data_IF_951872153992
#
_entry.id   IF_951872153992
#
_cell.length_a   1.000
_cell.length_b   1.000
_cell.length_c   1.000
_cell.angle_alpha   90.00
_cell.angle_beta   90.00
_cell.angle_gamma   90.00
#
_symmetry.space_group_name_H-M   'P 1'
#
loop_
_entity.id
_entity.type
_entity.pdbx_description
1 polymer ?
#
# COMPACT_ATOMS: atom_id res chain seq x y z
N UNK A 1 23.39 -3.31 6.10
CA UNK A 1 21.53 -4.23 5.91
C UNK A 1 21.12 -4.69 7.08
N UNK A 2 19.90 -4.08 7.73
CA UNK A 2 19.80 -4.36 9.32
C UNK A 2 18.32 -5.56 8.46
N UNK A 3 17.96 -6.60 9.12
CA UNK A 3 16.85 -7.36 8.36
C UNK A 3 16.20 -8.11 9.97
N UNK A 4 15.21 -7.04 9.68
CA UNK A 4 13.79 -6.90 10.99
C UNK A 4 12.69 -7.90 10.77
N UNK A 5 12.60 -8.83 11.71
CA UNK A 5 11.51 -9.88 11.13
C UNK A 5 10.46 -9.39 12.42
N UNK A 6 9.15 -9.48 12.03
CA UNK A 6 7.87 -8.55 12.97
C UNK A 6 6.83 -9.74 12.46
N UNK A 7 5.89 -9.80 13.30
CA UNK A 7 4.88 -10.40 13.60
C UNK A 7 3.88 -9.18 13.74
N UNK A 8 2.43 -9.42 12.95
CA UNK A 8 1.06 -8.40 13.36
C UNK A 8 0.17 -9.17 13.71
N UNK A 9 -0.72 -9.20 14.15
CA UNK A 9 -2.17 -9.72 14.88
C UNK A 9 -3.59 -9.08 14.46
N UNK A 10 -3.15 -7.88 15.11
CA UNK A 10 -4.34 -6.98 14.15
C UNK A 10 -4.03 -5.59 13.89
N UNK A 11 -4.59 -4.54 13.19
CA UNK A 11 -4.29 -3.41 12.69
C UNK A 11 -5.47 -2.75 13.30
N UNK A 12 -5.32 -1.76 14.22
CA UNK A 12 -6.13 -0.87 14.82
C UNK A 12 -5.28 0.41 14.18
N UNK A 13 -6.30 1.46 13.20
CA UNK A 13 -5.54 2.96 12.98
C UNK A 13 -7.04 3.72 12.68
N UNK A 14 -6.52 5.01 13.33
CA UNK A 14 -7.78 6.13 13.15
C UNK A 14 -7.33 7.20 12.03
N UNK A 15 -7.54 7.10 10.64
CA UNK A 15 -7.23 7.74 9.89
C UNK A 15 -7.81 9.57 10.02
N UNK A 16 -6.88 10.49 9.85
CA UNK A 16 -7.42 11.95 9.87
C UNK A 16 -7.20 12.55 8.25
N UNK A 17 -6.13 12.09 7.61
CA UNK A 17 -6.47 12.94 6.25
C UNK A 17 -7.06 12.18 5.08
N UNK A 18 -7.82 10.96 5.29
CA UNK A 18 -8.99 10.39 4.67
C UNK A 18 -9.61 11.94 3.58
N UNK A 19 -9.34 11.70 2.22
CA UNK A 19 -10.58 12.97 1.29
C UNK A 19 -11.70 12.07 1.91
N UNK A 20 -12.60 13.44 1.40
CA UNK A 20 -14.42 13.25 1.16
C UNK A 20 -14.25 12.49 0.11
N UNK A 21 -15.16 11.49 -0.47
CA UNK A 21 -15.44 10.59 -1.32
C UNK A 21 -16.72 10.74 -1.28
N UNK A 22 -16.64 11.37 -3.09
CA UNK A 22 -17.67 11.15 -4.10
C UNK A 22 -18.49 10.56 -3.97
N UNK A 23 -20.02 10.28 -3.77
CA UNK A 23 -21.19 9.04 -3.86
C UNK A 23 -21.86 9.01 -4.67
N UNK A 24 -21.71 7.64 -5.79
CA UNK A 24 -22.44 7.38 -6.80
C UNK A 24 -23.28 6.14 -6.41
N UNK A 25 -23.95 6.45 -7.26
CA UNK A 25 -25.32 5.28 -7.38
C UNK A 25 -24.63 3.78 -8.03
N UNK A 26 -25.17 2.75 -7.64
CA UNK A 26 -24.80 1.33 -8.49
C UNK A 26 -24.91 1.19 -9.56
N UNK A 27 -25.84 2.15 -10.81
CA UNK A 27 -25.45 2.47 -11.96
C UNK A 27 -24.62 3.14 -12.26
N UNK A 28 -24.55 4.26 -11.77
CA UNK A 28 -22.84 5.41 -11.95
C UNK A 28 -22.01 4.76 -12.30
N UNK A 29 -21.81 3.61 -11.04
CA UNK A 29 -20.83 2.42 -11.05
C UNK A 29 -20.41 1.80 -11.55
N UNK A 30 -21.15 0.73 -12.54
CA UNK A 30 -20.99 -0.20 -13.50
C UNK A 30 -21.14 0.63 -15.04
N UNK A 31 -21.67 1.62 -15.29
CA UNK A 31 -21.83 2.20 -16.50
C UNK A 31 -20.20 3.10 -16.17
N UNK A 32 -18.89 2.82 -15.73
CA UNK A 32 -17.85 3.43 -15.18
C UNK A 32 -17.83 4.78 -14.82
N UNK A 33 -18.97 5.40 -15.19
CA UNK A 33 -18.88 7.03 -14.44
C UNK A 33 -18.18 7.31 -12.87
N UNK A 34 -18.31 6.23 -12.26
CA UNK A 34 -17.52 6.93 -10.91
C UNK A 34 -16.14 7.04 -11.20
N UNK A 35 -15.73 5.97 -12.42
CA UNK A 35 -14.37 5.51 -12.46
C UNK A 35 -13.51 6.77 -12.64
N UNK A 36 -14.02 7.97 -12.98
CA UNK A 36 -13.83 9.70 -13.19
C UNK A 36 -12.90 10.07 -11.72
N UNK A 37 -13.58 8.88 -10.52
CA UNK A 37 -12.46 9.48 -9.53
C UNK A 37 -11.78 8.06 -8.90
N UNK A 38 -10.53 8.12 -8.49
CA UNK A 38 -9.86 7.53 -7.96
C UNK A 38 -9.85 6.42 -6.77
N UNK A 39 -10.84 7.41 -6.17
CA UNK A 39 -11.58 6.37 -4.47
C UNK A 39 -13.15 7.46 -4.53
N UNK A 40 -14.25 6.75 -4.60
CA UNK A 40 -15.46 7.29 -3.99
C UNK A 40 -16.42 5.96 -3.21
N UNK A 41 -17.43 6.48 -3.27
CA UNK A 41 -18.52 5.31 -2.57
C UNK A 41 -19.70 4.84 -3.29
N UNK A 42 -19.73 3.69 -3.68
CA UNK A 42 -21.31 3.06 -3.87
C UNK A 42 -22.34 2.73 -2.94
N UNK A 43 -23.30 3.41 -3.50
CA UNK A 43 -24.64 3.63 -1.96
C UNK A 43 -25.12 1.46 -2.60
N UNK A 44 -25.51 0.88 -2.13
CA UNK A 44 -26.18 -0.41 -2.32
C UNK A 44 -27.82 -0.32 -1.82
N UNK A 45 -28.47 -1.18 -1.93
CA UNK A 45 -29.99 -1.14 -1.18
C UNK A 45 -29.29 -1.66 0.42
N UNK A 46 -28.80 -2.17 0.42
CA UNK A 46 -28.11 -2.84 1.83
C UNK A 46 -27.07 -2.42 2.41
N UNK A 47 -26.09 -1.86 2.02
CA UNK A 47 -24.35 -1.78 2.16
C UNK A 47 -23.90 -0.40 1.48
N UNK A 48 -23.39 0.29 2.03
CA UNK A 48 -22.52 1.59 1.48
C UNK A 48 -20.95 1.30 1.34
N UNK A 49 -20.52 0.66 -0.05
CA UNK A 49 -18.62 0.54 -0.19
C UNK A 49 -18.12 1.27 -0.54
N UNK A 50 -17.22 1.75 0.42
CA UNK A 50 -15.27 2.78 -0.12
C UNK A 50 -14.65 1.89 -1.22
N UNK A 51 -15.18 2.25 -2.34
CA UNK A 51 -13.90 1.80 -3.88
C UNK A 51 -13.05 2.74 -4.29
N UNK A 52 -11.74 1.98 -4.37
CA UNK A 52 -10.71 2.44 -4.61
C UNK A 52 -10.17 1.58 -5.73
N UNK A 53 -9.38 2.48 -7.18
CA UNK A 53 -9.29 1.66 -8.15
C UNK A 53 -7.89 1.75 -8.95
N UNK A 54 -6.79 0.84 -9.11
CA UNK A 54 -5.50 1.37 -9.75
C UNK A 54 -5.46 1.30 -10.86
N UNK A 55 -4.49 1.92 -11.59
CA UNK A 55 -4.05 2.16 -12.87
C UNK A 55 -3.41 1.01 -13.50
N UNK A 56 -2.31 0.56 -12.32
CA UNK A 56 -1.02 -0.15 -12.65
C UNK A 56 -1.31 -1.20 -11.71
N UNK A 57 -1.00 -2.57 -11.87
CA UNK A 57 -1.30 -3.62 -10.44
C UNK A 57 0.18 -2.82 -9.94
N UNK A 58 1.14 -2.18 -10.36
CA UNK A 58 2.56 -1.55 -9.78
C UNK A 58 2.09 -0.57 -8.62
N UNK A 59 2.65 -1.34 -7.30
CA UNK A 59 2.64 -0.15 -5.69
C UNK A 59 3.09 1.60 -6.42
N UNK A 60 3.83 1.23 -6.92
CA UNK A 60 4.63 2.86 -7.07
C UNK A 60 4.32 3.39 -8.61
N UNK A 61 3.03 3.35 -9.12
CA UNK A 61 2.64 4.30 -10.08
C UNK A 61 1.29 4.77 -9.57
N UNK A 62 1.22 6.01 -9.52
CA UNK A 62 -0.08 6.35 -9.77
C UNK A 62 -0.79 6.99 -7.77
N UNK A 63 0.04 6.95 -7.06
CA UNK A 63 0.21 6.75 -5.83
C UNK A 63 -1.09 5.42 -5.09
N UNK A 64 -1.28 4.43 -5.34
CA UNK A 64 -2.13 3.38 -5.42
C UNK A 64 -2.94 3.39 -3.79
N UNK A 65 -1.67 3.39 -3.12
CA UNK A 65 -1.70 3.06 -1.40
C UNK A 65 -2.22 4.31 -1.24
N UNK A 66 -2.12 5.95 -1.75
CA UNK A 66 -3.16 6.89 -0.62
C UNK A 66 -4.38 6.78 -1.01
N UNK A 67 -4.81 6.03 -2.30
CA UNK A 67 -6.24 5.49 -2.74
C UNK A 67 -6.97 4.95 -1.93
N UNK A 68 -5.88 4.10 -1.10
CA UNK A 68 -6.40 3.07 -0.37
C UNK A 68 -6.38 3.55 1.07
N UNK A 69 -6.09 4.30 1.26
CA UNK A 69 -5.78 5.26 2.58
C UNK A 69 -6.99 6.18 2.81
N UNK A 70 -7.35 6.85 1.60
CA UNK A 70 -8.16 7.83 1.64
C UNK A 70 -10.14 6.75 1.24
N UNK A 71 -9.70 5.45 1.62
CA UNK A 71 -10.98 4.47 1.74
C UNK A 71 -11.07 3.85 3.26
N UNK A 72 -10.20 4.19 4.16
CA UNK A 72 -9.95 3.09 5.24
C UNK A 72 -10.86 3.43 6.46
N UNK A 73 -11.42 5.08 6.69
CA UNK A 73 -12.62 5.47 7.64
C UNK A 73 -13.72 4.75 7.41
N UNK A 74 -13.82 3.91 6.27
CA UNK A 74 -14.90 3.29 5.91
C UNK A 74 -15.12 1.03 6.11
N UNK A 75 -15.98 1.22 6.59
CA UNK A 75 -16.51 -0.33 6.75
C UNK A 75 -15.83 -1.55 5.79
N UNK A 76 -17.23 -1.15 4.45
CA UNK A 76 -16.73 -2.03 3.56
C UNK A 76 -16.04 -1.47 2.78
N UNK A 77 -14.71 -2.13 2.48
CA UNK A 77 -13.63 -1.48 1.67
C UNK A 77 -13.49 -2.74 0.18
N UNK A 78 -13.58 -1.84 -1.16
CA UNK A 78 -13.46 -2.39 -2.44
C UNK A 78 -12.12 -2.11 -2.89
N UNK A 79 -11.10 -2.59 -3.26
CA UNK A 79 -10.01 -2.08 -4.28
C UNK A 79 -10.38 -3.23 -5.40
N UNK A 80 -10.52 -2.26 -6.47
CA UNK A 80 -10.33 -2.39 -8.36
C UNK A 80 -8.82 -2.56 -8.80
N UNK A 81 -8.26 -3.87 -9.02
CA UNK A 81 -7.06 -3.63 -9.35
C UNK A 81 -6.94 -4.66 -11.18
N UNK A 82 -6.18 -4.50 -11.89
CA UNK A 82 -5.94 -5.40 -13.16
C UNK A 82 -4.49 -6.21 -12.31
N UNK A 83 -4.90 -7.51 -13.21
CA UNK A 83 -4.04 -8.83 -13.26
C UNK A 83 -2.54 -8.29 -14.34
N UNK A 84 -2.75 -7.18 -15.03
CA UNK A 84 -1.65 -7.06 -15.92
C UNK A 84 -1.91 -5.56 -16.38
N UNK A 85 -1.47 -4.67 -16.79
CA UNK A 85 -1.21 -3.20 -17.73
C UNK A 85 -0.24 -3.58 -18.90
N UNK A 86 -0.54 -4.14 -19.90
CA UNK A 86 0.35 -3.96 -20.78
C UNK A 86 -0.08 -2.76 -21.62
N UNK A 87 0.77 -1.73 -22.00
CA UNK A 87 0.71 -0.62 -22.45
C UNK A 87 1.46 -0.50 -24.13
N UNK A 88 1.20 -1.77 -24.98
CA UNK A 88 2.02 -2.37 -25.92
C UNK A 88 3.96 -2.58 -26.15
N UNK A 89 4.45 -2.55 -27.08
CA UNK A 89 5.37 -2.68 -27.37
C UNK A 89 6.81 -1.78 -26.75
N UNK A 90 6.28 -0.01 -26.90
CA UNK A 90 6.91 0.87 -26.83
C UNK A 90 6.25 1.33 -25.83
N UNK A 91 6.15 0.29 -24.84
CA UNK A 91 5.18 0.95 -23.35
C UNK A 91 5.46 0.33 -22.13
N UNK A 92 5.30 0.35 -21.16
CA UNK A 92 5.67 -0.14 -19.79
C UNK A 92 4.95 -2.13 -19.65
N UNK A 93 5.12 -3.25 -19.09
CA UNK A 93 4.28 -3.67 -18.81
C UNK A 93 4.16 -4.17 -17.38
N UNK A 94 3.34 -3.78 -16.90
CA UNK A 94 3.30 -3.85 -15.16
C UNK A 94 2.46 -5.48 -14.89
N UNK A 95 2.53 -5.99 -14.38
CA UNK A 95 2.37 -7.36 -13.30
C UNK A 95 1.87 -7.09 -11.82
N UNK A 96 0.54 -7.80 -11.68
CA UNK A 96 0.52 -8.16 -9.87
C UNK A 96 1.26 -8.47 -8.75
N UNK A 97 1.74 -8.70 -8.32
CA UNK A 97 2.70 -8.55 -6.80
C UNK A 97 1.58 -9.34 -5.53
N UNK A 98 2.04 -10.53 -5.53
CA UNK A 98 1.23 -11.43 -4.32
C UNK A 98 1.20 -10.40 -2.86
N UNK A 99 2.72 -9.51 -2.53
CA UNK A 99 2.13 -8.59 -1.62
C UNK A 99 1.39 -7.61 -1.64
N UNK A 100 0.84 -7.78 -2.64
CA UNK A 100 -0.16 -6.42 -3.06
C UNK A 100 -1.44 -6.97 -2.65
N UNK A 101 -2.25 -8.56 -2.57
CA UNK A 101 -3.29 -9.31 -2.41
C UNK A 101 -2.86 -9.19 -0.63
N UNK A 102 -1.90 -9.85 -0.31
CA UNK A 102 -1.92 -10.06 1.26
C UNK A 102 -1.70 -9.41 1.59
N UNK A 103 -1.50 -7.82 1.08
CA UNK A 103 -1.35 -6.18 2.15
C UNK A 103 -3.16 -5.85 2.35
N UNK A 104 -3.48 -5.72 1.51
CA UNK A 104 -5.04 -5.42 1.41
C UNK A 104 -5.79 -6.56 2.23
N UNK A 105 -5.55 -7.87 1.83
CA UNK A 105 -6.43 -9.00 2.68
C UNK A 105 -6.09 -8.43 4.30
N UNK A 106 -4.85 -8.10 4.91
CA UNK A 106 -4.29 -7.30 6.14
C UNK A 106 -5.24 -6.27 6.29
N UNK A 107 -5.14 -5.69 5.59
CA UNK A 107 -6.03 -3.90 5.90
C UNK A 107 -7.50 -4.34 5.64
N UNK A 108 -7.61 -5.37 5.97
CA UNK A 108 -9.26 -5.67 5.73
C UNK A 108 -10.21 -4.90 4.39
N UNK A 109 -9.78 -5.51 3.38
CA UNK A 109 -9.90 -4.76 2.03
C UNK A 109 -10.24 -5.94 1.22
N UNK A 110 -11.41 -5.72 0.87
CA UNK A 110 -12.03 -6.85 -0.66
C UNK A 110 -11.41 -6.42 -2.10
N UNK A 111 -10.61 -7.13 -2.46
CA UNK A 111 -10.07 -7.17 -4.00
C UNK A 111 -10.76 -7.35 -4.69
N UNK A 112 -10.90 -6.41 -6.14
CA UNK A 112 -11.73 -7.54 -7.26
C UNK A 112 -10.50 -7.23 -8.10
N UNK A 113 -10.34 -8.39 -8.95
CA UNK A 113 -9.04 -8.28 -10.08
C UNK A 113 -9.64 -8.38 -11.38
N UNK A 114 -9.43 -7.68 -12.15
CA UNK A 114 -10.76 -7.15 -13.39
C UNK A 114 -9.27 -7.10 -14.71
N UNK A 115 -9.97 -7.35 -15.61
CA UNK A 115 -9.06 -7.36 -17.13
C UNK A 115 -9.14 -6.27 -17.67
N UNK A 116 -7.93 -5.37 -18.55
CA UNK A 116 -8.48 -4.20 -19.17
C UNK A 116 -9.17 -4.46 -20.42
N UNK A 117 -9.81 -4.04 -21.13
CA UNK A 117 -10.99 -4.37 -22.22
C UNK A 117 -11.10 -3.40 -23.39
N UNK A 118 -11.13 -2.29 -23.22
CA UNK A 118 -10.24 -1.38 -24.09
C UNK A 118 -9.47 -0.36 -23.46
N UNK A 119 -9.05 -0.24 -24.86
CA UNK A 119 -7.87 1.27 -24.78
C UNK A 119 -7.64 1.79 -25.95
N UNK A 120 -7.25 3.12 -26.06
CA UNK A 120 -7.18 4.20 -27.12
C UNK A 120 -5.19 3.86 -27.37
N UNK A 121 -5.85 4.50 -28.58
CA UNK A 121 -3.69 4.23 -29.05
C UNK A 121 -3.39 5.52 -29.10
N UNK A 122 -2.09 5.78 -28.43
CA UNK A 122 -1.20 6.53 -28.07
C UNK A 122 -1.10 7.19 -29.29
N UNK A 123 -1.19 9.02 -29.49
CA UNK A 123 -1.03 9.55 -30.70
C UNK A 123 0.73 9.82 -30.58
N UNK A 124 1.34 9.69 -29.65
CA UNK A 124 2.77 10.22 -29.84
C UNK A 124 3.82 8.51 -30.23
N UNK A 125 3.23 7.61 -29.86
CA UNK A 125 4.19 6.74 -30.18
C UNK A 125 3.57 5.36 -30.73
N UNK A 126 4.14 4.36 -32.01
CA UNK A 126 3.17 3.90 -32.92
C UNK A 126 2.45 2.42 -32.32
N UNK A 127 3.21 2.21 -31.00
CA UNK A 127 3.28 0.60 -30.74
C UNK A 127 2.64 0.78 -29.34
N UNK A 128 2.06 1.67 -28.90
CA UNK A 128 1.54 2.13 -27.43
C UNK A 128 0.33 2.51 -27.69
N UNK A 129 -0.09 2.20 -26.65
CA UNK A 129 -1.94 2.44 -25.99
C UNK A 129 -1.90 2.99 -24.93
N UNK A 130 -3.11 4.17 -24.44
CA UNK A 130 -3.34 4.29 -23.42
C UNK A 130 -4.94 4.35 -22.99
N UNK A 131 -5.31 4.98 -21.84
CA UNK A 131 -6.51 5.34 -21.74
C UNK A 131 -7.30 3.87 -21.56
N UNK A 132 -6.37 2.81 -20.81
CA UNK A 132 -6.79 1.28 -20.33
C UNK A 132 -8.43 1.45 -19.93
N UNK A 133 -9.62 0.77 -19.97
CA UNK A 133 -10.51 0.73 -19.53
C UNK A 133 -11.11 -0.77 -18.77
N UNK A 134 -11.32 -1.34 -17.66
CA UNK A 134 -11.20 -2.21 -17.15
C UNK A 134 -13.18 -3.05 -17.77
N UNK A 135 -12.77 -4.23 -18.30
CA UNK A 135 -14.13 -4.57 -18.18
C UNK A 135 -15.39 -4.82 -17.10
N UNK A 136 -16.67 -3.60 -17.48
CA UNK A 136 -17.27 -3.05 -16.50
C UNK A 136 -18.11 -4.32 -16.34
N UNK A 137 -18.52 -5.55 -17.12
CA UNK A 137 -19.71 -6.38 -16.75
C UNK A 137 -18.67 -8.04 -15.83
N UNK A 138 -17.31 -7.85 -16.23
CA UNK A 138 -16.59 -8.57 -15.31
C UNK A 138 -16.79 -7.38 -13.82
N UNK A 139 -16.55 -6.52 -13.30
CA UNK A 139 -16.57 -6.17 -12.20
C UNK A 139 -17.83 -5.91 -11.68
N UNK A 140 -19.06 -5.71 -12.40
CA UNK A 140 -20.21 -5.65 -11.83
C UNK A 140 -20.81 -7.30 -11.70
N UNK A 141 -20.41 -8.45 -11.98
CA UNK A 141 -20.72 -9.82 -11.94
C UNK A 141 -19.53 -9.90 -10.62
N UNK A 142 -18.42 -9.29 -10.27
CA UNK A 142 -17.67 -9.87 -8.90
C UNK A 142 -18.24 -9.09 -8.40
N UNK A 143 -18.58 -7.37 -8.04
CA UNK A 143 -18.73 -6.76 -6.72
C UNK A 143 -20.15 -7.67 -6.46
N UNK A 144 -21.53 -7.77 -7.72
CA UNK A 144 -22.83 -8.64 -7.38
C UNK A 144 -22.44 -9.84 -6.28
N UNK A 145 -20.96 -10.53 -6.62
CA UNK A 145 -20.78 -11.82 -5.91
C UNK A 145 -20.12 -11.81 -4.43
N UNK A 146 -19.49 -10.27 -4.23
CA UNK A 146 -19.22 -10.12 -3.11
C UNK A 146 -20.05 -9.26 -2.51
N UNK A 147 -21.08 -8.86 -2.42
CA UNK A 147 -22.39 -8.58 -2.06
C UNK A 147 -22.69 -9.71 -1.28
N UNK A 148 -22.75 -10.68 -1.88
CA UNK A 148 -23.18 -11.93 -1.14
C UNK A 148 -22.14 -12.59 -0.42
N UNK A 149 -21.19 -12.27 -0.37
CA UNK A 149 -20.09 -12.76 0.54
C UNK A 149 -19.96 -12.25 2.24
N UNK A 150 -19.80 -13.49 2.95
CA UNK A 150 -20.12 -13.41 4.11
C UNK A 150 -18.89 -12.93 5.06
N UNK A 151 -17.78 -13.67 4.20
CA UNK A 151 -16.94 -13.99 4.73
C UNK A 151 -15.85 -13.09 4.80
N UNK A 152 -14.49 -13.06 5.53
CA UNK A 152 -13.76 -11.59 5.19
C UNK A 152 -12.71 -11.61 3.97
N UNK A 153 -12.16 -10.32 4.17
CA UNK A 153 -11.48 -10.22 2.91
C UNK A 153 -10.49 -10.92 2.29
N UNK A 154 -9.50 -11.36 3.36
CA UNK A 154 -8.89 -12.70 3.26
C UNK A 154 -9.77 -13.90 2.74
N UNK A 155 -10.67 -14.45 2.77
CA UNK A 155 -11.41 -15.53 2.13
C UNK A 155 -11.54 -15.22 1.02
N UNK A 156 -12.11 -13.86 0.61
CA UNK A 156 -12.60 -13.36 -0.59
C UNK A 156 -11.23 -12.92 -1.56
N UNK A 157 -10.27 -12.52 -0.89
CA UNK A 157 -9.05 -12.29 -1.37
C UNK A 157 -8.52 -14.00 -2.00
N UNK A 158 -8.66 -14.68 -1.45
CA UNK A 158 -8.05 -16.31 -1.79
C UNK A 158 -9.04 -16.43 -2.77
N UNK A 159 -10.33 -16.40 -3.00
CA UNK A 159 -11.12 -16.54 -4.17
C UNK A 159 -10.56 -16.08 -5.07
N UNK A 160 -10.66 -14.86 -5.16
CA UNK A 160 -10.16 -14.00 -5.88
C UNK A 160 -8.71 -14.61 -6.68
N UNK A 161 -7.77 -14.64 -6.15
CA UNK A 161 -6.17 -15.80 -6.15
C UNK A 161 -6.60 -16.87 -6.93
N UNK A 162 -7.88 -17.57 -6.28
CA UNK A 162 -8.07 -18.74 -6.99
C UNK A 162 -8.41 -18.96 -8.61
N UNK A 163 -9.21 -17.93 -9.25
CA UNK A 163 -9.70 -17.72 -10.48
C UNK A 163 -9.30 -16.69 -11.32
N UNK A 164 -7.67 -16.61 -10.82
CA UNK A 164 -6.60 -15.82 -11.72
C UNK A 164 -6.98 -16.25 -13.17
N UNK A 165 -7.00 -17.71 -13.43
CA UNK A 165 -7.02 -18.19 -14.86
C UNK A 165 -7.49 -17.36 -15.47
N UNK A 166 -8.85 -17.40 -15.26
CA UNK A 166 -10.23 -16.78 -16.10
C UNK A 166 -9.65 -15.60 -16.18
N UNK A 167 -8.83 -14.48 -15.00
CA UNK A 167 -8.75 -13.31 -15.42
C UNK A 167 -7.54 -13.11 -16.53
N UNK A 168 -6.28 -13.94 -16.24
CA UNK A 168 -5.13 -14.14 -17.26
C UNK A 168 -6.15 -14.54 -18.59
N UNK A 169 -6.41 -15.65 -18.84
CA UNK A 169 -7.12 -15.79 -20.12
C UNK A 169 -8.18 -14.45 -20.98
N UNK A 170 -8.91 -13.76 -20.03
CA UNK A 170 -9.57 -12.38 -20.43
C UNK A 170 -8.40 -11.67 -20.87
N UNK A 171 -7.58 -11.44 -19.91
CA UNK A 171 -6.83 -10.37 -20.55
C UNK A 171 -5.71 -10.66 -21.36
N UNK A 172 -5.54 -11.83 -21.83
CA UNK A 172 -4.33 -12.30 -23.13
C UNK A 172 -5.46 -12.00 -24.14
N UNK A 173 -6.77 -12.56 -24.58
CA UNK A 173 -7.60 -12.62 -25.37
C UNK A 173 -8.04 -10.90 -25.41
N UNK A 174 -8.14 -10.08 -24.30
CA UNK A 174 -8.19 -8.79 -24.72
C UNK A 174 -7.41 -7.88 -25.51
N UNK A 175 -5.88 -8.15 -24.70
CA UNK A 175 -4.77 -7.17 -25.12
C UNK A 175 -4.32 -7.84 -26.70
N UNK A 176 -4.09 -9.19 -26.89
CA UNK A 176 -3.21 -9.27 -27.90
C UNK A 176 -4.61 -10.11 -29.54
N UNK A 177 -5.74 -9.75 -28.76
CA UNK A 177 -6.75 -10.13 -30.21
C UNK A 177 -8.09 -8.95 -30.40
N UNK A 178 -8.40 -8.61 -28.88
CA UNK A 178 -8.94 -7.45 -29.17
C UNK A 178 -8.81 -5.40 -29.41
N UNK A 179 -7.86 -5.82 -28.34
CA UNK A 179 -7.08 -3.97 -28.24
C UNK A 179 -6.33 -3.89 -29.51
N UNK A 180 -5.06 -4.99 -29.61
CA UNK A 180 -4.34 -5.13 -30.59
C UNK A 180 -4.82 -4.37 -31.96
N UNK A 181 -6.18 -5.18 -32.40
CA UNK A 181 -6.97 -4.77 -33.76
C UNK A 181 -7.77 -3.40 -33.64
N UNK A 182 -8.15 -3.70 -32.75
CA UNK A 182 -8.95 -2.07 -32.71
C UNK A 182 -8.21 -1.09 -32.70
N UNK A 183 -6.79 -1.06 -31.93
CA UNK A 183 -5.73 0.16 -32.17
C UNK A 183 -4.73 -0.04 -33.23
N UNK A 184 -4.76 -1.00 -33.39
CA UNK A 184 -3.53 -1.44 -34.50
C UNK A 184 -2.32 -1.21 -33.56
N UNK A 185 -2.19 -1.34 -32.59
CA UNK A 185 -0.95 -1.17 -31.87
C UNK A 185 -0.24 -2.80 -32.19
N UNK A 186 1.03 -2.93 -32.05
CA UNK A 186 1.46 -4.03 -31.77
C UNK A 186 2.32 -4.29 -30.12
N UNK A 187 1.33 -5.02 -29.43
CA UNK A 187 1.70 -5.55 -28.31
C UNK A 187 2.69 -6.12 -27.75
N UNK A 188 3.31 -6.31 -26.41
CA UNK A 188 4.43 -6.91 -26.38
C UNK A 188 4.23 -8.51 -26.53
N UNK A 189 5.53 -9.39 -26.48
CA UNK A 189 5.49 -10.57 -26.69
C UNK A 189 3.85 -11.74 -26.30
N UNK A 190 3.23 -12.15 -26.26
CA UNK A 190 2.47 -12.76 -25.79
C UNK A 190 2.64 -14.10 -25.46
N UNK A 191 3.48 -14.94 -25.92
CA UNK A 191 4.47 -15.94 -24.95
C UNK A 191 5.30 -16.10 -24.34
N UNK A 192 5.80 -14.49 -23.90
CA UNK A 192 5.93 -14.03 -22.58
C UNK A 192 5.27 -13.96 -21.53
N UNK A 193 4.24 -13.40 -22.46
CA UNK A 193 3.03 -13.00 -21.33
C UNK A 193 2.07 -14.25 -20.65
N UNK A 194 2.19 -15.55 -21.55
CA UNK A 194 1.45 -16.84 -21.22
C UNK A 194 2.51 -17.08 -19.72
N UNK A 195 3.75 -17.14 -20.22
CA UNK A 195 4.98 -17.57 -19.48
C UNK A 195 4.96 -17.07 -17.88
N UNK A 196 4.69 -15.50 -18.37
CA UNK A 196 4.46 -14.83 -16.86
C UNK A 196 3.18 -14.97 -16.05
N UNK A 197 1.65 -14.91 -17.26
CA UNK A 197 0.86 -15.84 -16.26
C UNK A 197 1.05 -16.70 -15.33
N UNK A 198 1.39 -17.99 -15.97
CA UNK A 198 1.54 -19.73 -15.14
C UNK A 198 2.74 -19.03 -13.74
N UNK A 199 3.62 -18.06 -14.04
CA UNK A 199 4.19 -18.31 -13.10
C UNK A 199 3.77 -16.95 -11.80
N UNK A 200 2.21 -16.54 -12.31
CA UNK A 200 1.67 -15.67 -11.53
C UNK A 200 0.68 -16.60 -10.81
N UNK A 201 -0.13 -17.28 -11.32
CA UNK A 201 -0.59 -18.65 -10.74
C UNK A 201 -0.08 -19.76 -10.11
N UNK A 202 0.79 -19.94 -9.94
CA UNK A 202 1.95 -21.13 -9.46
C UNK A 202 2.03 -20.17 -7.61
N UNK A 203 2.51 -19.04 -7.61
CA UNK A 203 2.21 -18.12 -6.68
C UNK A 203 1.78 -18.17 -6.26
N UNK A 204 0.06 -17.61 -6.55
CA UNK A 204 -1.27 -17.57 -5.99
C UNK A 204 -1.26 -18.88 -5.25
N UNK A 205 -0.99 -19.58 -5.61
CA UNK A 205 -0.99 -21.03 -5.05
C UNK A 205 0.03 -21.40 -3.61
N UNK A 206 0.92 -20.56 -3.84
CA UNK A 206 2.01 -20.44 -2.86
C UNK A 206 1.15 -19.64 -2.00
N UNK A 207 0.37 -18.43 -1.77
CA UNK A 207 -0.02 -17.96 -1.54
C UNK A 207 -0.79 -18.65 -0.43
N UNK A 208 -2.12 -19.16 -1.25
CA UNK A 208 -3.09 -20.23 -0.50
C UNK A 208 -2.54 -21.45 0.68
N UNK A 209 -1.67 -21.97 0.05
CA UNK A 209 -1.16 -23.09 0.74
C UNK A 209 -0.21 -22.56 1.79
N UNK A 210 0.38 -21.60 1.85
CA UNK A 210 0.94 -20.44 3.09
C UNK A 210 0.15 -20.01 4.17
N UNK A 211 -1.21 -19.20 3.67
CA UNK A 211 -2.45 -18.94 4.80
C UNK A 211 -3.24 -20.15 5.43
N UNK A 212 -2.55 -21.09 4.56
CA UNK A 212 -4.12 -22.39 4.64
C UNK A 212 -2.90 -23.27 6.06
N UNK A 213 -1.76 -23.01 5.92
CA UNK A 213 -0.47 -24.12 6.49
C UNK A 213 -1.13 -23.40 8.43
N UNK A 214 -0.74 -22.29 7.76
CA UNK A 214 0.18 -21.76 9.90
C UNK A 214 -1.67 -21.53 10.45
N UNK A 215 -2.91 -21.49 10.23
CA UNK A 215 -4.17 -21.68 10.60
C UNK A 215 -3.90 -22.92 11.51
N UNK A 216 -2.94 -23.87 11.46
CA UNK A 216 -2.74 -25.64 12.06
C UNK A 216 -2.01 -24.83 12.72
N UNK A 217 -0.74 -24.19 12.57
CA UNK A 217 0.20 -23.51 13.43
C UNK A 217 0.06 -23.06 14.53
N UNK A 218 -0.64 -22.21 14.18
CA UNK A 218 -0.91 -21.03 15.71
C UNK A 218 -1.33 -21.90 17.12
N UNK A 219 -2.13 -22.80 16.76
CA UNK A 219 -2.11 -23.54 17.97
C UNK A 219 -1.02 -24.19 18.87
N UNK A 220 0.42 -23.88 18.10
CA UNK A 220 1.41 -24.45 18.99
C UNK A 220 2.44 -23.83 18.96
N UNK A 221 2.88 -23.00 19.75
CA UNK A 221 4.27 -22.98 20.48
C UNK A 221 4.32 -21.49 21.01
N UNK A 222 5.02 -21.23 22.44
CA UNK A 222 5.67 -20.44 23.19
C UNK A 222 7.06 -21.34 23.42
N UNK A 223 7.98 -19.81 24.00
CA UNK A 223 9.56 -20.13 24.49
C UNK A 223 10.53 -20.13 23.95
N UNK A 224 11.95 -19.61 23.98
CA UNK A 224 12.49 -18.87 24.12
C UNK A 224 13.88 -18.65 24.94
N UNK A 225 14.65 -17.36 24.59
CA UNK A 225 16.18 -17.25 25.07
C UNK A 225 17.18 -16.47 24.81
N UNK A 226 17.65 -15.68 25.93
CA UNK A 226 18.52 -14.32 25.49
C UNK A 226 20.01 -14.58 25.43
N UNK A 227 20.91 -13.60 24.87
CA UNK A 227 21.69 -12.99 25.09
C UNK A 227 22.95 -12.35 23.87
N UNK A 228 23.60 -11.32 24.23
CA UNK A 228 23.65 -9.71 24.50
C UNK A 228 24.60 -9.38 22.97
N UNK A 229 24.54 -8.01 22.89
CA UNK A 229 24.76 -6.66 22.41
C UNK A 229 25.99 -6.83 21.00
N UNK A 230 24.95 -5.51 20.11
CA UNK A 230 25.80 -5.36 19.26
C UNK A 230 24.71 -3.85 18.89
N UNK A 231 25.82 -2.78 18.85
CA UNK A 231 24.50 -1.13 18.13
C UNK A 231 24.91 -1.34 17.04
N UNK A 232 23.90 -1.22 16.01
CA UNK A 232 24.26 -0.96 14.62
C UNK A 232 23.36 0.15 14.32
N UNK A 233 24.72 0.80 13.61
CA UNK A 233 24.06 2.00 12.79
C UNK A 233 23.30 2.29 11.74
N UNK A 234 23.04 3.16 11.08
CA UNK A 234 21.81 3.87 10.07
C UNK A 234 22.32 3.06 8.64
N UNK A 235 21.23 2.30 8.63
CA UNK A 235 21.29 1.28 7.14
C UNK A 235 20.12 1.26 6.51
N UNK A 236 19.57 1.30 5.26
CA UNK A 236 17.89 0.61 4.40
C UNK A 236 18.36 -0.27 5.23
N UNK A 237 17.09 -0.51 5.82
CA UNK A 237 16.46 -2.01 6.65
C UNK A 237 15.45 -2.79 5.35
N UNK A 238 15.66 -3.70 5.81
CA UNK A 238 14.80 -5.16 5.39
C UNK A 238 13.69 -5.01 6.24
N UNK A 239 12.30 -5.17 6.44
CA UNK A 239 11.19 -6.01 7.31
C UNK A 239 10.40 -6.99 6.24
N UNK A 240 10.41 -7.83 7.12
CA UNK A 240 9.50 -9.26 6.66
C UNK A 240 8.32 -9.21 7.79
N UNK A 241 7.42 -8.64 8.01
CA UNK A 241 6.39 -8.70 8.47
C UNK A 241 5.44 -10.37 8.23
N UNK A 242 4.98 -10.76 9.28
CA UNK A 242 4.07 -12.18 9.31
C UNK A 242 3.06 -12.01 9.89
N UNK A 243 1.75 -12.09 9.38
CA UNK A 243 0.66 -12.04 10.21
C UNK A 243 0.32 -13.03 10.67
N UNK A 244 -1.16 -13.11 11.25
CA UNK A 244 -1.60 -14.71 12.27
C UNK A 244 -2.19 -14.98 10.83
N UNK A 245 -2.73 -14.72 9.37
CA UNK A 245 -3.16 -15.39 8.32
C UNK A 245 -1.90 -15.84 7.23
N UNK A 246 -0.96 -15.84 8.30
CA UNK A 246 0.02 -16.64 7.22
C UNK A 246 0.43 -15.37 5.87
N UNK A 247 0.43 -14.59 5.89
CA UNK A 247 1.18 -13.62 4.63
C UNK A 247 2.43 -13.42 5.35
N UNK A 248 3.06 -13.10 4.19
CA UNK A 248 4.44 -12.93 4.80
C UNK A 248 4.72 -11.50 3.76
N UNK A 249 5.20 -10.29 4.40
CA UNK A 249 5.39 -8.73 3.65
C UNK A 249 6.37 -8.61 3.55
N UNK A 250 7.57 -8.80 2.61
CA UNK A 250 8.67 -7.95 2.47
C UNK A 250 8.43 -6.25 2.21
N UNK A 251 8.62 -5.86 2.88
CA UNK A 251 8.72 -4.62 3.16
C UNK A 251 10.50 -3.67 2.68
N UNK A 252 10.81 -2.57 2.33
CA UNK A 252 11.98 -1.83 2.89
C UNK A 252 11.72 -0.47 3.64
N UNK A 253 12.42 -0.50 4.70
CA UNK A 253 11.89 1.08 5.27
C UNK A 253 13.68 1.76 4.88
N UNK A 254 13.00 3.01 4.55
CA UNK A 254 14.16 4.25 4.36
C UNK A 254 15.37 3.69 5.06
N UNK A 255 15.44 4.24 6.34
CA UNK A 255 16.37 4.06 7.33
C UNK A 255 15.69 3.03 8.93
N UNK A 256 16.69 2.39 9.04
CA UNK A 256 16.75 1.71 10.78
C UNK A 256 17.66 1.79 11.31
N UNK A 257 17.10 2.18 12.87
CA UNK A 257 18.11 2.42 13.82
C UNK A 257 17.77 1.76 15.01
N UNK A 258 18.68 1.07 15.98
CA UNK A 258 18.67 0.22 17.04
C UNK A 258 19.16 0.83 17.74
N UNK A 259 18.65 1.02 19.27
CA UNK A 259 19.09 1.54 20.43
C UNK A 259 18.56 0.78 21.82
N UNK A 260 19.50 0.24 22.56
CA UNK A 260 18.98 -0.32 23.75
C UNK A 260 18.23 -1.57 23.03
N UNK A 261 16.88 -1.23 23.32
CA UNK A 261 15.62 -2.45 23.17
C UNK A 261 15.00 -1.90 22.37
N UNK A 262 14.92 -0.87 21.35
CA UNK A 262 14.18 -0.36 20.73
C UNK A 262 14.45 -0.09 19.62
N UNK A 263 13.74 -0.43 18.26
CA UNK A 263 14.19 -0.52 16.82
C UNK A 263 13.49 0.98 16.47
N UNK A 264 13.66 1.62 15.72
CA UNK A 264 13.08 3.00 15.32
C UNK A 264 13.24 2.72 13.46
N UNK A 265 11.52 2.54 12.89
CA UNK A 265 11.43 1.91 11.98
C UNK A 265 10.90 3.80 11.32
N UNK A 266 12.00 4.02 10.41
CA UNK A 266 11.70 5.11 10.32
C UNK A 266 11.31 5.30 8.15
N UNK A 267 10.22 5.44 8.21
CA UNK A 267 10.22 5.63 6.38
C UNK A 267 9.89 7.47 6.51
N UNK A 268 10.66 8.02 5.16
CA UNK A 268 11.32 9.18 4.97
C UNK A 268 10.18 9.70 3.37
N UNK A 269 9.67 11.23 3.64
CA UNK A 269 9.15 11.54 2.37
C UNK A 269 10.01 13.13 2.15
N UNK A 270 10.19 13.06 1.15
CA UNK A 270 11.16 14.04 0.67
C UNK A 270 10.46 15.01 -0.67
N UNK A 271 10.36 16.44 -0.79
CA UNK A 271 10.18 17.37 -1.60
C UNK A 271 11.25 18.00 -1.86
N UNK A 272 11.28 18.53 -2.98
CA UNK A 272 12.43 19.41 -3.23
C UNK A 272 11.43 21.21 -3.13
N UNK A 273 10.39 20.90 -2.58
CA UNK A 273 9.50 22.13 -2.29
C UNK A 273 9.33 22.02 -0.59
N UNK A 274 8.31 23.47 -0.41
CA UNK A 274 8.63 23.29 1.03
C UNK A 274 7.43 21.90 1.77
N UNK A 275 7.07 21.40 1.32
CA UNK A 275 6.17 20.19 1.86
C UNK A 275 5.96 18.75 1.02
N UNK A 276 5.96 17.55 1.15
CA UNK A 276 5.01 16.99 0.06
C UNK A 276 3.92 16.81 -0.02
N UNK A 277 3.55 16.29 -1.42
CA UNK A 277 1.73 16.02 -1.86
C UNK A 277 1.64 15.14 -0.73
N UNK A 278 -0.34 15.54 -0.29
CA UNK A 278 -0.57 14.98 0.38
C UNK A 278 -0.93 13.05 -0.17
N UNK A 279 -0.56 12.84 -1.46
CA UNK A 279 -0.30 11.65 -1.69
C UNK A 279 0.94 10.90 -1.44
N UNK A 280 1.93 11.12 -1.21
CA UNK A 280 3.23 11.26 -0.62
C UNK A 280 2.95 10.83 0.72
N UNK A 281 2.21 11.50 1.36
CA UNK A 281 2.23 11.86 2.79
C UNK A 281 1.36 10.37 3.43
N UNK A 282 0.12 10.33 2.63
CA UNK A 282 -0.68 9.21 2.40
C UNK A 282 0.15 7.74 2.27
N UNK A 283 0.88 7.60 1.52
CA UNK A 283 1.68 6.32 1.22
C UNK A 283 2.52 6.21 2.63
N UNK A 284 3.41 6.99 3.27
CA UNK A 284 3.95 7.04 4.34
C UNK A 284 3.02 6.51 5.33
N UNK A 285 2.09 7.26 5.43
CA UNK A 285 0.86 6.42 6.63
C UNK A 285 0.76 5.02 6.82
N UNK A 286 0.18 4.54 4.96
CA UNK A 286 0.13 3.25 4.87
C UNK A 286 1.05 2.40 5.75
N UNK A 287 2.57 2.56 5.42
CA UNK A 287 3.48 1.85 6.40
C UNK A 287 3.11 2.37 8.15
N UNK A 288 2.69 3.16 8.49
CA UNK A 288 2.67 3.68 9.99
C UNK A 288 1.66 2.82 10.48
N UNK A 289 0.49 2.37 9.50
CA UNK A 289 -0.50 2.07 9.90
C UNK A 289 0.01 0.55 10.16
N UNK A 290 1.34 -0.43 9.53
CA UNK A 290 1.69 -1.49 9.70
C UNK A 290 2.73 -1.42 11.20
N UNK A 291 3.48 -0.41 10.85
CA UNK A 291 5.07 -0.24 11.43
C UNK A 291 4.57 -0.22 13.17
N UNK A 292 3.32 0.36 13.18
CA UNK A 292 2.61 0.87 14.82
C UNK A 292 1.94 -0.07 15.36
N UNK A 293 1.31 -1.05 14.64
CA UNK A 293 0.31 -2.73 14.80
C UNK A 293 1.74 -3.44 14.96
N UNK A 294 2.89 -3.68 14.97
CA UNK A 294 3.85 -4.58 14.75
C UNK A 294 3.91 -5.44 16.42
N UNK A 295 3.07 -6.40 16.44
CA UNK A 295 3.38 -7.09 18.19
C UNK A 295 4.97 -7.65 18.40
N UNK A 296 5.46 -8.69 17.48
CA UNK A 296 6.77 -9.36 17.94
C UNK A 296 7.87 -8.34 17.01
N UNK A 297 9.23 -7.91 17.21
CA UNK A 297 9.93 -7.61 16.72
C UNK A 297 11.20 -8.25 16.95
N UNK A 298 11.94 -8.52 15.80
CA UNK A 298 13.29 -9.20 15.85
C UNK A 298 14.07 -9.03 15.12
N UNK A 299 15.52 -8.81 16.03
CA UNK A 299 16.60 -8.44 14.83
C UNK A 299 17.58 -9.38 15.47
N UNK A 300 18.55 -10.50 14.64
CA UNK A 300 19.11 -11.15 15.14
C UNK A 300 18.57 -12.53 16.32
N UNK A 301 17.27 -12.65 16.23
CA UNK A 301 16.43 -13.62 17.07
C UNK A 301 16.19 -12.59 18.49
N UNK A 302 16.51 -11.57 18.71
CA UNK A 302 16.57 -10.90 19.91
C UNK A 302 15.31 -9.85 19.62
N UNK A 303 14.68 -9.92 20.52
CA UNK A 303 13.24 -8.74 20.99
C UNK A 303 13.36 -7.27 20.65
N UNK A 304 12.64 -6.80 19.87
CA UNK A 304 12.87 -4.93 20.27
C UNK A 304 11.35 -4.62 20.07
N UNK A 305 11.54 -3.01 20.71
CA UNK A 305 10.24 -2.36 20.75
C UNK A 305 10.55 -1.56 19.35
N UNK A 306 9.21 -1.58 18.84
CA UNK A 306 8.76 -0.75 17.67
C UNK A 306 8.93 0.49 17.63
N UNK A 307 9.67 1.70 17.25
CA UNK A 307 8.87 3.09 16.87
C UNK A 307 8.92 3.26 15.77
N UNK A 308 7.70 3.69 15.50
CA UNK A 308 7.60 4.11 13.74
C UNK A 308 7.75 5.44 14.11
N UNK A 309 8.49 5.90 13.09
CA UNK A 309 9.06 7.35 12.62
C UNK A 309 8.72 7.70 11.30
N UNK A 310 7.71 8.56 10.93
CA UNK A 310 7.31 9.14 9.89
C UNK A 310 8.28 10.66 9.37
N UNK A 311 9.32 10.74 8.77
CA UNK A 311 10.46 11.89 8.22
C UNK A 311 9.91 12.27 7.66
N UNK A 312 9.31 13.68 7.21
CA UNK A 312 8.87 14.38 5.96
C UNK A 312 10.01 15.92 5.82
N UNK A 313 10.45 15.40 5.12
CA UNK A 313 11.59 16.84 4.54
C UNK A 313 11.22 17.42 3.19
N UNK A 314 11.62 18.53 3.15
CA UNK A 314 10.89 19.87 1.93
C UNK A 314 12.95 20.36 1.98
N UNK A 315 12.87 20.72 0.81
CA UNK A 315 14.25 21.79 0.27
C UNK A 315 14.24 23.17 0.58
N UNK A 316 12.69 23.45 0.51
CA UNK A 316 12.31 25.40 0.52
C UNK A 316 11.63 25.22 1.61
N UNK A 317 11.67 24.40 2.94
CA UNK A 317 11.20 24.37 4.34
C UNK A 317 12.29 25.01 5.21
N UNK A 318 11.83 25.92 5.78
CA UNK A 318 12.95 26.45 6.95
C UNK A 318 12.30 26.14 8.23
N UNK A 319 13.30 25.14 8.95
CA UNK A 319 13.06 25.04 10.31
C UNK A 319 12.54 23.69 10.54
N UNK A 320 11.54 23.62 11.81
CA UNK A 320 11.41 21.71 12.10
C UNK A 320 9.90 21.60 13.23
N UNK A 321 9.38 20.91 13.14
CA UNK A 321 8.33 20.52 14.15
C UNK A 321 8.30 19.03 14.50
N UNK A 322 7.33 18.49 15.18
CA UNK A 322 7.31 17.61 15.57
C UNK A 322 6.20 17.29 16.55
N UNK A 323 5.16 15.79 16.35
CA UNK A 323 4.16 15.87 17.59
C UNK A 323 4.89 14.98 18.71
N UNK A 324 6.25 14.97 18.48
CA UNK A 324 6.92 14.53 19.94
C UNK A 324 7.23 15.74 20.27
N UNK A 325 7.21 15.88 22.13
CA UNK A 325 7.45 17.34 22.91
C UNK A 325 9.12 17.72 23.15
N UNK A 326 9.81 16.23 22.83
CA UNK A 326 11.04 16.74 23.10
C UNK A 326 12.05 17.41 21.45
N UNK A 327 11.14 17.64 20.77
CA UNK A 327 10.88 18.60 19.33
C UNK A 327 10.40 19.87 19.61
N UNK A 328 11.06 20.67 19.38
CA UNK A 328 9.81 22.28 19.78
C UNK A 328 9.23 22.84 18.36
N UNK A 329 8.21 23.57 18.01
CA UNK A 329 8.06 23.64 16.80
C UNK A 329 8.78 25.29 16.58
N UNK A 330 9.89 24.71 15.73
CA UNK A 330 10.68 26.01 14.95
C UNK A 330 10.43 26.34 13.49
N UNK A 331 8.84 25.56 13.00
CA UNK A 331 8.47 26.22 11.75
C UNK A 331 8.53 27.72 11.33
N UNK A 332 9.55 27.69 10.19
CA UNK A 332 9.52 29.10 9.83
C UNK A 332 8.17 29.51 8.12
N UNK A 333 7.92 30.36 8.26
CA UNK A 333 7.11 31.03 6.61
C UNK A 333 5.94 30.33 6.44
N UNK A 334 5.50 29.23 7.27
CA UNK A 334 4.86 28.31 6.28
C UNK A 334 2.91 28.83 6.03
N UNK A 335 2.24 28.70 4.87
CA UNK A 335 1.27 29.05 4.39
C UNK A 335 -0.04 28.86 5.48
N UNK A 336 -1.06 29.51 5.46
CA UNK A 336 -2.16 28.81 6.94
C UNK A 336 -2.61 27.61 6.15
N UNK A 337 -2.71 27.10 4.84
CA UNK A 337 -3.42 25.80 4.32
C UNK A 337 -2.27 24.50 4.58
N UNK A 338 -1.16 25.01 4.33
CA UNK A 338 0.05 24.21 4.41
C UNK A 338 0.19 23.70 6.13
N UNK A 339 0.41 24.83 6.88
CA UNK A 339 0.68 24.68 8.93
C UNK A 339 -1.15 23.89 9.12
N UNK A 340 -2.36 24.10 8.29
CA UNK A 340 -3.33 23.01 8.81
C UNK A 340 -3.17 21.72 8.45
N UNK A 341 -2.62 21.51 7.26
CA UNK A 341 -2.00 20.12 6.81
C UNK A 341 -0.88 19.52 7.72
N UNK A 342 0.06 20.38 8.27
CA UNK A 342 0.84 19.79 8.95
C UNK A 342 0.29 19.19 10.17
N UNK A 343 -0.42 20.05 11.23
CA UNK A 343 -1.66 20.06 12.16
C UNK A 343 -1.88 18.41 12.24
N UNK A 344 -2.82 18.36 10.96
CA UNK A 344 -3.76 17.26 10.55
C UNK A 344 -2.61 15.63 10.93
N UNK A 345 -1.57 15.93 10.20
CA UNK A 345 -0.98 14.99 10.55
C UNK A 345 -0.52 14.63 11.59
N UNK A 346 0.25 15.52 12.17
CA UNK A 346 0.97 15.68 13.64
C UNK A 346 -0.64 14.97 14.61
N UNK A 347 -1.66 15.41 14.44
CA UNK A 347 -3.04 15.40 14.85
C UNK A 347 -3.12 13.59 14.76
N UNK A 348 -2.60 13.34 13.99
CA UNK A 348 -2.98 11.88 13.16
C UNK A 348 -2.19 10.99 13.80
N UNK A 349 -1.09 11.30 13.88
CA UNK A 349 0.52 10.74 14.72
C UNK A 349 0.08 10.13 16.14
N UNK A 350 -0.45 11.61 16.66
CA UNK A 350 -0.68 11.40 18.38
C UNK A 350 -2.05 10.72 18.30
N UNK A 351 -2.99 10.42 17.37
CA UNK A 351 -3.85 9.50 17.28
C UNK A 351 -3.68 8.08 17.67
N UNK A 352 -2.36 7.87 17.02
CA UNK A 352 -1.90 6.62 16.55
C UNK A 352 -0.99 5.81 16.53
N UNK A 353 -0.25 6.50 18.01
CA UNK A 353 0.84 6.25 18.82
C UNK A 353 2.11 6.12 17.96
N UNK A 354 2.37 6.95 17.05
CA UNK A 354 3.68 7.09 15.80
C UNK A 354 4.13 8.30 16.29
N UNK A 355 5.62 9.01 16.02
CA UNK A 355 6.40 10.08 15.59
C UNK A 355 6.07 10.29 14.12
N UNK A 356 6.02 11.32 14.45
CA UNK A 356 6.20 12.60 13.14
C UNK A 356 7.32 13.99 12.77
N UNK A 357 8.42 13.61 12.33
CA UNK A 357 9.22 14.42 12.43
C UNK A 357 9.65 15.28 10.92
N UNK A 358 9.25 16.76 10.79
CA UNK A 358 8.65 17.76 9.60
C UNK A 358 10.36 18.40 10.07
N UNK A 359 10.84 18.51 8.93
CA UNK A 359 12.57 19.41 9.41
C UNK A 359 13.00 19.87 7.73
N UNK A 360 13.23 20.98 7.61
CA UNK A 360 14.09 21.53 6.47
C UNK A 360 15.26 20.07 6.25
N UNK A 361 15.53 19.57 4.92
CA UNK A 361 16.19 19.06 4.17
C UNK A 361 17.89 19.03 4.35
N UNK A 362 17.91 19.35 6.01
CA UNK A 362 19.50 19.41 6.08
C UNK A 362 19.95 18.19 7.23
N UNK A 363 20.71 16.74 6.20
CA UNK A 363 21.22 16.31 7.05
C UNK A 363 21.98 16.54 8.68
N UNK A 364 22.60 17.42 8.88
CA UNK A 364 22.59 18.07 9.96
C UNK A 364 21.67 17.89 10.92
N UNK A 365 20.39 18.64 11.01
CA UNK A 365 19.19 18.90 11.58
C UNK A 365 18.45 17.52 11.74
N UNK A 366 18.44 17.14 10.84
CA UNK A 366 17.77 15.66 11.00
C UNK A 366 18.42 14.19 11.63
N UNK A 367 19.90 14.46 11.77
CA UNK A 367 20.42 13.68 12.58
C UNK A 367 20.12 14.43 14.15
N UNK A 368 19.90 15.70 14.53
CA UNK A 368 20.08 16.26 15.69
C UNK A 368 18.58 15.72 16.38
N UNK A 369 17.54 16.18 15.37
CA UNK A 369 16.25 15.78 16.20
C UNK A 369 15.74 14.54 16.28
N UNK A 370 16.54 13.19 15.09
CA UNK A 370 16.56 11.77 16.09
C UNK A 370 17.52 11.92 16.95
N UNK A 371 18.68 12.30 17.15
CA UNK A 371 19.12 12.36 18.65
C UNK A 371 18.32 13.35 20.00
N UNK A 372 17.74 14.23 19.55
CA UNK A 372 16.89 14.54 20.71
C UNK A 372 15.59 13.88 21.23
N UNK A 373 15.15 13.48 19.88
CA UNK A 373 13.97 12.30 19.70
C UNK A 373 14.48 11.15 20.94
N UNK A 374 15.73 10.56 20.52
CA UNK A 374 15.89 8.94 21.44
C UNK A 374 16.54 10.25 22.63
N UNK A 375 17.14 10.83 22.99
CA UNK A 375 17.90 10.37 24.33
C UNK A 375 16.37 10.77 25.49
N UNK A 376 14.96 11.60 25.29
CA UNK A 376 14.47 11.05 25.72
C UNK A 376 13.41 9.68 26.67
N UNK A 377 13.65 9.07 25.18
CA UNK A 377 13.11 7.47 25.33
C UNK A 377 14.59 6.83 26.19
N UNK A 378 15.48 7.55 26.93
CA UNK A 378 16.40 6.37 28.12
C UNK A 378 16.22 7.31 29.47
#
# INVERSE_FOLDING_TARGET
MIDVNATINTISYDPILCKDLNTYSVEDFYSGKAFNDSSFRVNTEENNYAVSWWVSPKRTRSYPRARVYDTYDHDNRVTILPLVKDEGKDGDRDYLQWDTLSLMSLLQINVIIAPYKNADKNETYDNKITNQRFDRQYIKEKFQELQKYHSDALQWNLNQASNLDEVAELSKKYYYENISAATGVEMHSRSYFERRMNNITEKAEDFKQKSRGLAVEAQNRESLTLQPKESVKADKGRITIRDHLGGEYYFTTDEILVENNEVFLIEKKHTTRTFPSTADIKNGLVRMMLFKNLDTVKINGKRHEPVPVLGVTGSELEGYTSNSDSIADELQSVSNRKRKQINSLLQEANKNDFTVIISEDTESVEKELYERFKARRR
#
